data_IF_942445169231
#
_entry.id   IF_942445169231
#
_cell.length_a   1.000
_cell.length_b   1.000
_cell.length_c   1.000
_cell.angle_alpha   90.00
_cell.angle_beta   90.00
_cell.angle_gamma   90.00
#
_symmetry.space_group_name_H-M   'P 1'
#
loop_
_entity.id
_entity.type
_entity.pdbx_description
1 polymer ?
#
# COMPACT_ATOMS: atom_id res chain seq x y z
N UNK A 1 2.91 61.75 8.77
CA UNK A 1 1.37 62.02 9.25
C UNK A 1 0.47 61.29 7.42
N UNK A 2 1.05 61.45 6.60
CA UNK A 2 0.51 60.77 5.52
C UNK A 2 0.25 59.04 4.93
N UNK A 3 1.81 58.16 5.99
CA UNK A 3 1.41 57.03 5.92
C UNK A 3 0.22 56.63 6.43
N UNK A 4 0.25 56.81 8.10
CA UNK A 4 -0.67 56.29 9.05
C UNK A 4 -2.13 56.47 8.62
N UNK A 5 -2.19 57.69 7.76
CA UNK A 5 -3.38 58.08 6.89
C UNK A 5 -4.04 56.61 5.83
N UNK A 6 -3.10 56.27 5.28
CA UNK A 6 -2.93 55.48 4.11
C UNK A 6 -3.09 54.14 4.67
N UNK A 7 -2.51 53.62 5.83
CA UNK A 7 -2.21 52.09 6.17
C UNK A 7 -3.67 52.03 6.86
N UNK A 8 -4.37 53.53 7.43
CA UNK A 8 -5.70 52.75 7.89
C UNK A 8 -7.05 53.08 7.17
N UNK A 9 -6.16 54.05 5.79
CA UNK A 9 -7.69 54.01 4.87
C UNK A 9 -7.53 52.59 4.27
N UNK A 10 -6.28 51.41 3.97
CA UNK A 10 -6.33 50.59 3.40
C UNK A 10 -7.15 49.12 4.52
N UNK A 11 -6.64 49.13 5.66
CA UNK A 11 -7.14 48.58 6.68
C UNK A 11 -8.70 48.57 6.59
N UNK A 12 -9.46 49.93 6.67
CA UNK A 12 -10.57 49.91 6.67
C UNK A 12 -11.55 49.79 5.28
N UNK A 13 -10.47 49.99 4.17
CA UNK A 13 -11.44 49.31 2.78
C UNK A 13 -12.22 48.50 2.74
N UNK A 14 -12.23 47.54 3.48
CA UNK A 14 -13.06 46.45 3.33
C UNK A 14 -14.05 46.49 4.59
N UNK A 15 -14.05 47.10 5.68
CA UNK A 15 -15.01 47.37 6.50
C UNK A 15 -16.18 48.03 5.84
N UNK A 16 -17.53 47.10 6.01
CA UNK A 16 -19.09 47.59 5.40
C UNK A 16 -18.73 46.40 4.31
N UNK A 17 -17.91 45.94 3.56
CA UNK A 17 -18.50 44.74 2.36
C UNK A 17 -19.21 43.52 3.40
N UNK A 18 -20.93 43.64 2.52
CA UNK A 18 -21.07 42.80 2.64
C UNK A 18 -20.65 41.19 1.68
N UNK A 19 -20.42 40.17 2.57
CA UNK A 19 -20.12 38.68 1.28
C UNK A 19 -21.27 38.63 0.51
N UNK A 20 -20.46 38.97 -0.88
CA UNK A 20 -21.40 38.79 -2.11
C UNK A 20 -21.26 37.18 -2.34
N UNK A 21 -22.35 36.62 -2.28
CA UNK A 21 -22.49 35.28 -2.67
C UNK A 21 -22.14 35.45 -4.08
N UNK A 22 -21.35 34.43 -4.17
CA UNK A 22 -20.76 34.00 -5.95
C UNK A 22 -22.14 33.62 -6.47
N UNK A 23 -21.61 34.30 -8.04
CA UNK A 23 -23.32 33.25 -8.84
C UNK A 23 -23.37 32.57 -8.71
N UNK A 24 -24.36 31.70 -9.17
CA UNK A 24 -25.26 30.34 -8.74
C UNK A 24 -23.98 29.55 -9.33
N UNK A 25 -23.05 29.63 -10.57
CA UNK A 25 -22.62 28.64 -11.52
C UNK A 25 -21.16 28.84 -10.94
N UNK A 26 -20.48 29.79 -10.74
CA UNK A 26 -19.37 29.82 -9.54
C UNK A 26 -19.34 28.87 -8.11
N UNK A 27 -20.86 29.11 -7.61
CA UNK A 27 -20.57 27.85 -6.29
C UNK A 27 -21.29 26.70 -6.68
N UNK A 28 -21.63 26.02 -8.04
CA UNK A 28 -21.55 25.15 -8.41
C UNK A 28 -20.36 24.54 -8.56
N UNK A 29 -19.85 25.26 -9.29
CA UNK A 29 -18.12 24.94 -9.15
C UNK A 29 -17.61 24.44 -8.43
N UNK A 30 -17.47 25.72 -7.00
CA UNK A 30 -16.81 25.39 -6.14
C UNK A 30 -17.04 23.79 -5.94
N UNK A 31 -18.52 23.93 -5.20
CA UNK A 31 -18.94 22.53 -4.82
C UNK A 31 -18.65 21.43 -5.52
N UNK A 32 -18.87 21.07 -6.72
CA UNK A 32 -18.28 20.56 -7.84
C UNK A 32 -16.97 19.89 -7.56
N UNK A 33 -15.99 20.88 -7.51
CA UNK A 33 -14.81 20.41 -6.89
C UNK A 33 -13.93 20.29 -5.47
N UNK A 34 -15.13 20.76 -4.49
CA UNK A 34 -14.81 20.51 -3.23
C UNK A 34 -15.62 18.99 -3.13
N UNK A 35 -16.37 18.68 -3.81
CA UNK A 35 -17.47 17.30 -3.60
C UNK A 35 -16.93 16.28 -4.15
N UNK A 36 -15.88 16.51 -5.45
CA UNK A 36 -14.89 15.35 -6.48
C UNK A 36 -14.11 14.36 -5.37
N UNK A 37 -14.64 13.24 -4.84
CA UNK A 37 -13.49 12.24 -4.10
C UNK A 37 -12.64 12.43 -4.62
N UNK A 38 -11.05 11.96 -4.13
CA UNK A 38 -9.85 11.52 -4.89
C UNK A 38 -10.12 10.69 -5.12
N UNK A 39 -10.13 9.90 -5.78
CA UNK A 39 -10.71 8.39 -6.57
C UNK A 39 -9.28 7.92 -6.93
N UNK A 40 -8.55 6.68 -6.61
CA UNK A 40 -7.99 5.94 -7.32
C UNK A 40 -8.50 5.61 -8.78
N UNK A 41 -7.07 5.54 -9.30
CA UNK A 41 -7.79 5.12 -11.00
C UNK A 41 -7.73 3.13 -10.15
N UNK A 42 -8.87 2.70 -11.62
CA UNK A 42 -9.21 1.38 -11.37
C UNK A 42 -8.21 0.53 -11.32
N UNK A 43 -6.98 0.90 -12.12
CA UNK A 43 -5.71 -0.16 -12.52
C UNK A 43 -4.72 0.32 -11.29
N UNK A 44 -4.53 1.24 -10.19
CA UNK A 44 -3.36 1.34 -9.25
C UNK A 44 -4.54 -0.11 -7.97
N UNK A 45 -5.88 0.07 -8.05
CA UNK A 45 -6.52 -0.54 -6.90
C UNK A 45 -6.43 -2.08 -7.37
N UNK A 46 -6.36 -2.62 -8.80
CA UNK A 46 -5.87 -3.83 -10.19
C UNK A 46 -4.56 -4.05 -8.88
N UNK A 47 -3.06 -2.89 -9.26
CA UNK A 47 -2.08 -3.33 -9.14
C UNK A 47 -1.63 -3.38 -7.49
N UNK A 48 -2.21 -2.85 -6.83
CA UNK A 48 -2.17 -3.67 -5.53
C UNK A 48 -2.98 -4.58 -4.56
N UNK A 49 -4.01 -5.04 -5.25
CA UNK A 49 -4.85 -6.08 -5.24
C UNK A 49 -3.38 -7.23 -5.45
N UNK A 50 -3.16 -6.98 -7.12
CA UNK A 50 -2.54 -8.07 -7.32
C UNK A 50 -0.71 -8.21 -6.74
N UNK A 51 -0.57 -7.35 -6.15
CA UNK A 51 0.61 -7.54 -5.47
C UNK A 51 0.49 -7.56 -4.14
N UNK A 52 -0.27 -7.81 -3.34
CA UNK A 52 -0.61 -8.43 -2.40
C UNK A 52 -1.55 -9.49 -2.25
N UNK A 53 -1.91 -10.05 -3.56
CA UNK A 53 -1.83 -11.77 -3.92
C UNK A 53 -0.75 -12.50 -3.85
N UNK A 54 0.31 -11.63 -4.66
CA UNK A 54 1.86 -12.51 -5.31
C UNK A 54 2.16 -12.67 -3.80
N UNK A 55 1.89 -11.64 -2.80
CA UNK A 55 2.63 -11.72 -1.47
C UNK A 55 1.76 -12.64 -0.40
N UNK A 56 0.84 -13.15 -0.39
CA UNK A 56 0.25 -13.95 -0.22
C UNK A 56 0.89 -15.62 -0.30
N UNK A 57 0.40 -15.24 -1.56
CA UNK A 57 0.83 -16.99 -2.40
C UNK A 57 2.07 -17.01 -1.63
N UNK A 58 3.20 -16.36 -1.97
CA UNK A 58 4.89 -16.43 -1.66
C UNK A 58 4.49 -17.04 -0.20
N UNK A 59 4.25 -16.56 0.47
CA UNK A 59 4.14 -16.53 1.97
C UNK A 59 3.68 -18.19 2.51
N UNK A 60 2.17 -18.12 1.54
CA UNK A 60 1.74 -19.31 1.74
C UNK A 60 2.52 -20.71 1.07
N UNK A 61 3.27 -20.38 0.02
CA UNK A 61 4.31 -21.41 -0.45
C UNK A 61 5.57 -21.74 0.01
N UNK A 62 6.36 -20.88 0.61
CA UNK A 62 7.22 -20.71 1.80
C UNK A 62 6.74 -21.52 2.67
N UNK A 63 5.35 -21.53 3.68
CA UNK A 63 5.10 -22.24 4.43
C UNK A 63 4.76 -23.42 4.26
N UNK A 64 4.25 -23.64 2.87
CA UNK A 64 3.89 -25.76 2.42
C UNK A 64 5.55 -26.03 2.12
N UNK A 65 6.79 -24.99 1.54
CA UNK A 65 7.76 -25.96 0.99
C UNK A 65 8.49 -26.54 1.93
N UNK A 66 8.29 -26.08 3.36
CA UNK A 66 8.96 -26.58 4.52
C UNK A 66 8.34 -27.96 4.85
N UNK A 67 7.16 -27.77 4.45
CA UNK A 67 6.62 -29.38 4.57
C UNK A 67 6.78 -30.51 4.23
N UNK A 68 6.93 -30.31 2.66
CA UNK A 68 7.70 -31.32 1.19
C UNK A 68 9.19 -31.74 1.11
N UNK A 69 9.87 -30.83 2.04
CA UNK A 69 11.66 -30.96 2.09
C UNK A 69 11.73 -32.16 2.91
N UNK A 70 10.35 -32.68 3.75
CA UNK A 70 10.73 -33.75 4.72
C UNK A 70 11.04 -35.13 4.26
N UNK A 71 10.41 -35.45 2.89
CA UNK A 71 9.64 -36.73 2.05
C UNK A 71 10.93 -37.20 1.31
N UNK A 72 11.47 -36.17 0.54
CA UNK A 72 12.27 -37.10 -0.03
C UNK A 72 13.85 -37.57 0.39
N UNK A 73 14.30 -36.76 1.41
CA UNK A 73 15.47 -36.85 2.33
C UNK A 73 15.22 -38.04 2.85
N UNK A 74 14.51 -39.07 3.36
CA UNK A 74 13.97 -40.01 4.09
C UNK A 74 14.28 -41.55 3.08
N UNK A 75 14.44 -41.28 1.91
CA UNK A 75 14.25 -42.53 0.82
C UNK A 75 15.87 -42.65 0.43
N UNK A 76 16.47 -41.94 0.42
CA UNK A 76 18.12 -41.67 -0.02
C UNK A 76 19.03 -41.75 1.47
N UNK A 77 18.94 -41.35 2.48
CA UNK A 77 19.30 -41.65 3.78
C UNK A 77 19.22 -42.68 4.28
N UNK A 78 17.94 -43.13 4.55
CA UNK A 78 17.58 -44.86 4.13
C UNK A 78 17.97 -45.67 3.73
N UNK A 79 18.90 -45.44 2.30
CA UNK A 79 19.86 -46.21 1.28
C UNK A 79 20.94 -45.78 1.70
N UNK A 80 21.12 -44.98 2.02
CA UNK A 80 22.61 -44.71 2.71
C UNK A 80 22.78 -45.67 3.89
N UNK A 81 22.43 -45.36 4.70
CA UNK A 81 22.33 -46.10 5.97
C UNK A 81 21.82 -47.64 6.10
N UNK A 82 21.28 -48.22 5.01
CA UNK A 82 21.66 -49.45 4.54
C UNK A 82 22.74 -50.31 3.60
N UNK A 83 23.51 -49.55 3.04
CA UNK A 83 24.53 -49.52 2.34
C UNK A 83 25.79 -49.69 3.58
N UNK A 84 25.81 -48.77 4.28
CA UNK A 84 26.77 -48.54 5.00
C UNK A 84 26.82 -49.41 6.25
N UNK A 85 26.20 -49.86 6.97
CA UNK A 85 25.67 -50.96 7.40
C UNK A 85 26.10 -52.21 7.04
N UNK A 86 25.55 -52.58 5.58
CA UNK A 86 25.76 -53.68 5.32
C UNK A 86 27.36 -53.77 4.95
N UNK A 87 28.13 -52.60 4.48
CA UNK A 87 29.64 -52.65 4.48
C UNK A 87 30.75 -52.73 5.72
N UNK A 88 29.36 -52.53 6.96
CA UNK A 88 30.19 -52.59 8.08
C UNK A 88 30.60 -54.05 8.84
N UNK A 89 31.14 -55.09 8.18
CA UNK A 89 31.47 -56.10 8.69
C UNK A 89 32.37 -56.48 9.55
N UNK A 90 32.81 -55.36 10.24
CA UNK A 90 33.70 -54.91 11.50
C UNK A 90 33.36 -55.78 12.42
N UNK A 91 32.29 -56.03 12.90
CA UNK A 91 31.27 -56.33 13.93
C UNK A 91 30.80 -58.17 13.33
N UNK A 92 31.18 -58.53 12.86
CA UNK A 92 30.69 -60.12 12.73
C UNK A 92 31.47 -60.46 13.34
#
# INVERSE_FOLDING_TARGET
MEQHNWIEKVLNSTNGMKAVEPGDDLLYKIRQKINRPDTVSPTTVWLVAASVAVLVILNITVMLSETETKTENSATSAYLETTINQSNQLYR
#
